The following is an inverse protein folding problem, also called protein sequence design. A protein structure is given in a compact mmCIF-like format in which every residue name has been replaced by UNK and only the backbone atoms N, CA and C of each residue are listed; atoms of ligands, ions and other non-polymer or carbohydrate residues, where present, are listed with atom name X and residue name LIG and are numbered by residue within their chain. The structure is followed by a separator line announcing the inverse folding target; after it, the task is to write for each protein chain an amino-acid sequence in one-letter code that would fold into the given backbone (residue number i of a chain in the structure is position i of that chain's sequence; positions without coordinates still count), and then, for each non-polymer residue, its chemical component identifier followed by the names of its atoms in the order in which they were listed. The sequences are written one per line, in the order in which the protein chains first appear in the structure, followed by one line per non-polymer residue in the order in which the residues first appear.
data_IF_514844263519
#
_entry.id   IF_514844263519
#
_cell.length_a   1.000
_cell.length_b   1.000
_cell.length_c   1.000
_cell.angle_alpha   90.00
_cell.angle_beta   90.00
_cell.angle_gamma   90.00
#
_symmetry.space_group_name_H-M   'P 1'
#
loop_
_entity.id
_entity.type
_entity.pdbx_description
1 polymer ?
#
# COMPACT_ATOMS: atom_id res chain seq x y z
N UNK A 1 -21.33 -7.39 19.47
CA UNK A 1 -20.86 -6.34 18.83
C UNK A 1 -22.17 -4.97 18.94
N UNK A 2 -22.51 -4.58 20.35
CA UNK A 2 -22.82 -3.52 20.31
C UNK A 2 -22.34 -2.38 19.95
N UNK A 3 -22.75 -1.28 19.21
CA UNK A 3 -22.07 -0.16 18.98
C UNK A 3 -21.06 0.24 17.98
N UNK A 4 -21.08 -1.30 17.45
CA UNK A 4 -20.35 -0.76 15.96
C UNK A 4 -20.82 -0.30 14.76
N UNK A 5 -20.56 1.50 14.13
CA UNK A 5 -21.55 1.66 13.30
C UNK A 5 -21.39 1.08 11.50
N UNK A 6 -20.02 0.86 11.83
CA UNK A 6 -19.32 0.95 10.32
C UNK A 6 -18.17 -0.79 9.96
N UNK A 7 -17.66 -1.09 9.24
CA UNK A 7 -16.75 -2.04 9.25
C UNK A 7 -16.01 -1.62 7.59
N UNK A 8 -14.73 -1.31 8.30
CA UNK A 8 -13.24 -1.03 7.26
C UNK A 8 -12.65 -2.34 7.17
N UNK A 9 -12.45 -2.92 5.73
CA UNK A 9 -11.49 -4.15 5.73
C UNK A 9 -10.23 -3.59 4.76
N UNK A 10 -8.81 -4.02 5.38
CA UNK A 10 -8.00 -3.95 4.36
C UNK A 10 -7.51 -5.22 3.88
N UNK A 11 -7.12 -5.29 2.15
CA UNK A 11 -7.07 -6.27 1.65
C UNK A 11 -5.15 -6.21 0.76
N UNK A 12 -4.97 -7.27 1.03
CA UNK A 12 -3.71 -7.08 -0.08
C UNK A 12 -3.50 -7.26 -0.98
N UNK A 13 -3.31 -6.35 -2.19
CA UNK A 13 -3.67 -6.66 -3.83
C UNK A 13 -4.50 -5.17 -4.29
N UNK A 14 -4.71 -4.96 -5.21
CA UNK A 14 -6.11 -3.81 -5.99
C UNK A 14 -7.47 -4.16 -5.83
N UNK A 15 -7.34 -3.59 -4.83
CA UNK A 15 -8.87 -3.02 -4.87
C UNK A 15 -9.49 -2.00 -6.07
N UNK A 16 -10.90 -1.91 -6.46
CA UNK A 16 -11.51 -1.22 -7.03
C UNK A 16 -13.03 -0.95 -6.50
N UNK A 17 -13.32 0.24 -6.41
CA UNK A 17 -15.05 0.12 -5.64
C UNK A 17 -15.51 -0.92 -4.85
N UNK A 18 -14.49 -1.43 -4.21
CA UNK A 18 -14.76 -2.46 -2.96
C UNK A 18 -15.11 -3.68 -3.58
N UNK A 19 -14.46 -4.29 -4.41
CA UNK A 19 -14.24 -5.38 -5.73
C UNK A 19 -13.07 -5.56 -5.59
N UNK A 20 -12.58 -7.06 -5.67
CA UNK A 20 -10.95 -7.11 -6.13
C UNK A 20 -10.44 -7.45 -7.17
N UNK A 21 -9.35 -6.70 -8.08
CA UNK A 21 -8.94 -7.01 -9.32
C UNK A 21 -7.85 -7.57 -9.12
N UNK A 22 -6.83 -7.74 -8.52
CA UNK A 22 -6.01 -8.57 -8.52
C UNK A 22 -5.26 -8.76 -6.83
N UNK A 23 -5.38 -9.78 -6.59
CA UNK A 23 -4.74 -10.58 -5.07
C UNK A 23 -4.01 -11.60 -5.11
N UNK A 24 -2.41 -11.54 -5.42
CA UNK A 24 -1.56 -11.97 -5.63
C UNK A 24 -1.56 -13.02 -4.63
N UNK A 25 -1.44 -12.84 -3.15
CA UNK A 25 -1.33 -13.59 -2.23
C UNK A 25 -2.50 -14.50 -1.53
N UNK A 26 -3.50 -14.50 -2.50
CA UNK A 26 -4.66 -15.57 -2.24
C UNK A 26 -5.07 -16.20 -3.60
N UNK A 27 -4.60 -16.14 -4.87
CA UNK A 27 -4.25 -17.03 -6.24
C UNK A 27 -3.38 -17.81 -6.37
N UNK A 28 -2.74 -17.44 -5.45
CA UNK A 28 -0.44 -18.39 -5.65
C UNK A 28 -0.81 -19.02 -4.52
N UNK A 29 -0.97 -20.88 -4.65
CA UNK A 29 -1.41 -21.33 -3.10
C UNK A 29 -0.02 -21.98 -2.60
N UNK A 30 1.12 -21.63 -3.65
CA UNK A 30 2.65 -21.60 -2.95
C UNK A 30 3.12 -20.78 -2.72
N UNK A 31 2.28 -19.89 -2.59
CA UNK A 31 3.36 -18.10 -2.63
C UNK A 31 3.41 -16.99 -3.37
N UNK A 32 3.50 -15.79 -3.30
CA UNK A 32 3.22 -14.62 -4.15
C UNK A 32 3.95 -14.57 -5.78
N UNK A 33 4.69 -15.76 -5.49
CA UNK A 33 5.73 -15.64 -6.45
C UNK A 33 5.61 -16.85 -7.39
N UNK A 34 4.89 -18.02 -7.63
CA UNK A 34 3.90 -18.79 -7.85
C UNK A 34 3.51 -18.84 -8.83
N UNK A 35 2.79 -20.02 -9.49
CA UNK A 35 2.25 -19.73 -10.54
C UNK A 35 0.69 -19.90 -10.02
N UNK A 36 -0.41 -18.95 -10.26
CA UNK A 36 -1.77 -18.58 -10.09
C UNK A 36 -2.31 -19.63 -9.96
N UNK A 37 -3.72 -20.07 -8.85
CA UNK A 37 -4.17 -21.47 -9.27
C UNK A 37 -5.55 -20.38 -10.62
N UNK A 38 -6.28 -21.14 -11.46
CA UNK A 38 -7.31 -20.62 -11.94
C UNK A 38 -8.48 -20.54 -11.42
N UNK A 39 -8.63 -21.70 -10.47
CA UNK A 39 -9.77 -22.14 -9.89
C UNK A 39 -10.07 -20.76 -8.80
N UNK A 40 -8.61 -20.36 -7.92
CA UNK A 40 -8.83 -19.58 -7.55
C UNK A 40 -8.63 -17.96 -8.16
N UNK A 41 -8.75 -17.54 -8.84
CA UNK A 41 -8.67 -16.58 -9.59
C UNK A 41 -10.09 -16.19 -10.03
N UNK A 42 -10.97 -17.59 -10.85
CA UNK A 42 -11.79 -17.36 -10.59
C UNK A 42 -13.17 -17.33 -9.58
N UNK A 43 -12.51 -17.83 -8.48
CA UNK A 43 -13.20 -17.40 -7.04
C UNK A 43 -13.11 -15.80 -6.63
N UNK A 44 -11.63 -15.22 -6.85
CA UNK A 44 -11.43 -14.14 -6.30
C UNK A 44 -11.28 -12.80 -7.53
N UNK A 45 -11.46 -13.14 -8.86
CA UNK A 45 -11.22 -11.83 -9.62
C UNK A 45 -12.79 -11.55 -9.85
N UNK A 46 -12.96 -9.62 -9.44
CA UNK A 46 -14.28 -9.46 -9.84
C UNK A 46 -15.19 -9.64 -8.60
N UNK A 47 -14.58 -10.47 -7.62
CA UNK A 47 -15.14 -10.71 -6.50
C UNK A 47 -15.62 -9.32 -5.59
N UNK A 48 -16.80 -8.59 -5.80
CA UNK A 48 -17.13 -8.01 -4.61
C UNK A 48 -17.26 -7.95 -2.86
N UNK A 49 -16.40 -8.12 -2.22
CA UNK A 49 -15.98 -8.08 -1.60
C UNK A 49 -16.68 -7.13 -0.08
N UNK A 50 -16.93 -5.71 -0.72
CA UNK A 50 -17.50 -4.56 0.21
C UNK A 50 -19.16 -5.23 0.24
N UNK A 51 -19.37 -5.42 -0.55
CA UNK A 51 -21.09 -6.44 -0.76
C UNK A 51 -21.40 -7.27 -0.28
N UNK A 52 -20.37 -8.21 -0.14
CA UNK A 52 -20.61 -9.30 0.30
C UNK A 52 -20.54 -9.18 1.91
N UNK A 53 -19.43 -8.24 2.55
CA UNK A 53 -18.73 -8.10 3.76
C UNK A 53 -20.31 -7.23 4.48
N UNK A 54 -20.50 -6.37 4.04
CA UNK A 54 -21.60 -5.45 4.20
C UNK A 54 -23.24 -6.24 4.49
N UNK A 55 -23.42 -7.57 3.42
CA UNK A 55 -24.59 -8.28 3.42
C UNK A 55 -23.98 -9.12 4.88
N UNK A 56 -22.92 -9.86 4.41
CA UNK A 56 -22.67 -10.52 6.26
C UNK A 56 -23.05 -9.75 7.44
N UNK A 57 -22.03 -8.68 7.80
CA UNK A 57 -21.81 -7.97 8.96
C UNK A 57 -23.41 -6.79 9.23
N UNK A 58 -24.32 -7.06 8.10
CA UNK A 58 -25.02 -5.89 8.14
C UNK A 58 -25.11 -4.69 8.57
N UNK A 59 -23.66 -4.05 8.18
CA UNK A 59 -23.16 -2.85 8.41
C UNK A 59 -22.60 -2.24 7.11
N UNK A 60 -22.53 -0.81 6.73
CA UNK A 60 -21.97 0.01 6.00
C UNK A 60 -20.77 -0.25 6.35
N UNK A 61 -19.89 -0.67 5.05
CA UNK A 61 -18.81 -1.33 4.79
C UNK A 61 -17.54 -0.81 3.45
N UNK A 62 -16.41 -0.19 3.87
CA UNK A 62 -15.17 -0.07 3.09
C UNK A 62 -14.66 -1.40 3.12
N UNK A 63 -14.13 -1.46 1.50
CA UNK A 63 -12.60 -2.24 1.44
C UNK A 63 -11.70 -1.83 0.74
N UNK A 64 -10.81 -1.34 1.20
CA UNK A 64 -9.43 -0.91 0.68
C UNK A 64 -8.32 -1.63 0.40
N UNK A 65 -7.50 -1.53 -0.20
CA UNK A 65 -5.65 -1.50 -0.09
C UNK A 65 -5.08 -1.25 1.02
N UNK A 66 -4.49 -2.11 1.55
CA UNK A 66 -4.12 -1.77 3.22
C UNK A 66 -2.93 -0.84 3.48
N UNK A 67 -2.19 -0.33 1.71
CA UNK A 67 -1.43 1.49 1.81
C UNK A 67 -2.70 2.14 1.78
N UNK A 68 -3.80 2.02 1.06
CA UNK A 68 -4.39 3.16 0.77
C UNK A 68 -5.10 3.71 2.58
N UNK A 69 -5.44 2.70 3.25
CA UNK A 69 -6.24 2.62 4.94
C UNK A 69 -5.12 3.55 5.77
N UNK A 70 -3.49 3.15 5.28
CA UNK A 70 -2.56 3.83 6.26
C UNK A 70 -2.57 5.18 5.46
N UNK A 71 -2.67 5.62 4.31
CA UNK A 71 -2.57 6.80 3.83
C UNK A 71 -3.96 7.47 4.80
N UNK A 72 -5.00 6.83 4.49
CA UNK A 72 -6.21 8.18 5.28
C UNK A 72 -5.69 8.52 6.47
N UNK A 73 -4.80 7.75 7.42
CA UNK A 73 -4.50 7.83 8.92
C UNK A 73 -3.87 9.50 8.60
N UNK A 74 -2.52 9.62 7.35
CA UNK A 74 -2.21 10.73 7.56
C UNK A 74 -1.93 11.88 7.02
N UNK A 75 -2.59 11.65 5.94
CA UNK A 75 -2.56 12.59 4.99
C UNK A 75 -3.21 14.00 5.45
N UNK A 76 -2.52 15.09 4.96
CA UNK A 76 -2.91 16.14 5.09
C UNK A 76 -4.41 16.74 4.30
N UNK A 77 -4.44 16.01 3.33
CA UNK A 77 -5.73 16.86 2.63
C UNK A 77 -5.90 17.85 1.29
N UNK A 78 -4.35 18.27 1.11
CA UNK A 78 -3.81 19.20 0.61
C UNK A 78 -2.53 18.96 -0.89
N UNK A 79 -2.79 19.19 -1.53
CA UNK A 79 -2.04 18.70 -2.69
C UNK A 79 -1.93 17.24 -3.51
N UNK A 80 -1.30 17.31 -3.96
CA UNK A 80 -0.90 15.31 -4.40
C UNK A 80 0.01 14.75 -3.37
N UNK A 81 -0.45 14.03 -2.54
CA UNK A 81 -0.09 12.94 -1.65
C UNK A 81 0.45 11.23 -1.47
N UNK A 82 1.92 11.57 -1.77
CA UNK A 82 1.91 9.82 -2.15
C UNK A 82 2.21 9.28 -0.62
N UNK A 83 1.95 7.76 -0.40
CA UNK A 83 1.61 7.04 0.33
C UNK A 83 2.64 5.75 -0.04
N UNK A 84 3.60 5.24 0.53
CA UNK A 84 4.69 4.35 0.17
C UNK A 84 4.75 3.11 1.70
N UNK A 85 3.78 2.33 1.66
CA UNK A 85 4.36 1.05 2.78
C UNK A 85 5.42 -0.01 2.70
N UNK A 86 6.36 0.00 3.35
CA UNK A 86 7.48 -1.15 2.65
C UNK A 86 7.16 -2.17 3.53
N UNK A 87 6.91 -3.45 3.28
CA UNK A 87 6.33 -4.83 4.01
C UNK A 87 7.28 -5.89 3.14
N UNK A 88 6.38 -6.98 3.31
CA UNK A 88 6.62 -8.24 2.41
C UNK A 88 7.11 -6.97 1.21
N UNK A 89 6.08 -6.91 0.29
CA UNK A 89 6.49 -5.39 -1.14
C UNK A 89 6.49 -4.07 -0.80
N UNK A 90 5.85 -3.48 -1.73
CA UNK A 90 5.95 -2.26 -1.69
C UNK A 90 4.59 -1.77 -1.95
N UNK A 91 3.60 -1.62 -1.28
CA UNK A 91 2.34 -1.13 -1.08
C UNK A 91 2.65 0.64 -1.59
N UNK A 92 1.30 0.95 -2.33
CA UNK A 92 1.29 2.56 -2.22
C UNK A 92 -0.69 3.29 -2.48
N UNK A 93 -0.48 4.34 -2.45
CA UNK A 93 -1.86 4.84 -2.57
C UNK A 93 -1.56 6.15 -3.28
N UNK A 94 -1.75 7.03 -3.85
CA UNK A 94 -2.06 8.19 -4.44
C UNK A 94 -3.78 9.00 -3.67
N UNK A 95 -3.28 10.26 -3.32
CA UNK A 95 -4.20 11.36 -2.60
C UNK A 95 -3.81 12.88 -3.61
N UNK A 96 -5.59 13.16 -3.70
CA UNK A 96 -5.41 14.72 -4.17
C UNK A 96 -6.18 15.13 -3.63
N UNK A 97 -5.86 16.28 -2.94
CA UNK A 97 -6.62 17.05 -1.97
C UNK A 97 -8.10 16.44 -1.13
N UNK A 98 -6.59 15.28 -0.34
CA UNK A 98 -7.57 14.71 0.63
C UNK A 98 -8.75 13.42 -0.15
N UNK A 99 -8.34 13.41 -1.35
CA UNK A 99 -9.84 12.42 -1.53
C UNK A 99 -8.51 11.15 -2.43
N UNK A 100 -8.85 9.89 -2.25
CA UNK A 100 -8.21 9.07 -2.51
C UNK A 100 -7.91 8.55 -4.43
N UNK A 101 -7.52 8.75 -5.05
CA UNK A 101 -6.95 7.98 -6.36
C UNK A 101 -7.50 7.23 -6.53
N UNK A 102 -7.13 6.48 -7.98
CA UNK A 102 -7.43 4.68 -8.00
C UNK A 102 -6.27 4.09 -8.08
N UNK A 103 -6.02 2.94 -7.13
CA UNK A 103 -5.03 2.41 -7.14
C UNK A 103 -4.22 1.88 -7.90
N UNK A 104 -3.05 2.19 -8.33
CA UNK A 104 -1.44 1.91 -8.63
C UNK A 104 -1.05 0.56 -8.51
N UNK A 105 -1.00 -0.39 -8.54
CA UNK A 105 0.16 -1.19 -8.39
C UNK A 105 1.45 -1.15 -8.96
N UNK A 106 2.02 0.14 -8.22
CA UNK A 106 3.94 0.31 -8.69
C UNK A 106 4.36 -0.73 -8.72
N UNK A 107 4.23 -1.82 -7.54
CA UNK A 107 5.09 -2.28 -6.74
C UNK A 107 5.90 -3.58 -8.29
N UNK A 108 5.28 -3.64 -9.37
CA UNK A 108 5.16 -4.96 -10.31
C UNK A 108 5.63 -4.24 -11.31
N UNK A 109 6.27 -2.82 -10.91
CA UNK A 109 7.02 -1.89 -12.21
C UNK A 109 8.75 -2.72 -12.46
N UNK A 110 8.81 -3.18 -13.06
CA UNK A 110 10.48 -3.82 -13.74
C UNK A 110 11.56 -2.28 -13.71
N UNK A 111 12.13 -2.42 -12.84
CA UNK A 111 13.12 -1.08 -12.08
C UNK A 111 14.67 -1.14 -13.07
N UNK A 112 14.93 -2.70 -12.96
CA UNK A 112 16.70 -3.45 -13.38
C UNK A 112 16.57 -4.86 -13.51
N UNK A 113 17.40 -5.02 -14.64
CA UNK A 113 17.32 -6.36 -14.89
C UNK A 113 16.22 -7.43 -14.48
N UNK A 114 15.29 -6.90 -14.88
CA UNK A 114 13.88 -8.35 -15.48
C UNK A 114 13.52 -7.89 -14.01
N UNK A 115 13.69 -7.49 -12.39
CA UNK A 115 13.24 -7.38 -11.40
C UNK A 115 12.02 -6.08 -10.87
N UNK A 116 10.91 -6.49 -10.46
CA UNK A 116 10.07 -5.40 -10.63
C UNK A 116 11.10 -4.83 -9.02
N UNK A 117 10.04 -3.94 -8.54
CA UNK A 117 9.90 -2.88 -7.47
C UNK A 117 10.05 -3.73 -6.19
N UNK A 118 9.25 -4.99 -6.12
CA UNK A 118 9.14 -5.83 -4.88
C UNK A 118 10.60 -6.44 -4.90
N UNK A 119 10.79 -7.35 -5.76
CA UNK A 119 12.24 -7.71 -5.82
C UNK A 119 13.27 -7.59 -6.09
N UNK A 120 13.23 -6.35 -5.53
CA UNK A 120 14.53 -5.31 -5.39
C UNK A 120 14.79 -4.38 -4.51
N UNK A 121 13.16 -4.02 -3.33
CA UNK A 121 13.42 -3.31 -2.33
C UNK A 121 12.29 -4.10 -1.15
N UNK A 122 11.43 -5.17 -1.73
CA UNK A 122 10.69 -5.82 -0.89
C UNK A 122 11.63 -6.45 0.40
N UNK A 123 10.80 -7.48 1.36
CA UNK A 123 11.58 -7.82 2.67
C UNK A 123 12.82 -8.61 2.28
N UNK A 124 12.86 -9.42 1.36
CA UNK A 124 13.66 -10.77 0.94
C UNK A 124 14.31 -10.17 0.28
N UNK A 125 14.83 -8.64 -0.42
CA UNK A 125 15.81 -8.50 -0.88
C UNK A 125 16.02 -7.11 0.44
N UNK A 126 15.45 -6.28 1.38
CA UNK A 126 16.27 -5.68 2.46
C UNK A 126 17.04 -6.81 3.29
N UNK A 127 16.34 -8.26 3.50
CA UNK A 127 17.09 -9.30 4.42
C UNK A 127 18.47 -9.74 4.13
N UNK A 128 18.60 -9.48 2.23
CA UNK A 128 20.24 -10.25 1.97
C UNK A 128 20.60 -9.26 1.99
N UNK A 129 20.54 -7.61 1.37
CA UNK A 129 20.92 -6.65 1.28
C UNK A 129 21.61 -5.94 2.82
N UNK A 130 21.13 -6.35 3.75
CA UNK A 130 20.99 -5.76 4.76
C UNK A 130 20.57 -4.00 4.66
N UNK A 131 19.89 -3.65 5.70
CA UNK A 131 19.16 -1.92 5.98
C UNK A 131 20.22 -1.04 4.98
N UNK A 132 21.33 -1.11 5.14
CA UNK A 132 22.14 0.39 4.75
C UNK A 132 21.99 -0.18 3.16
N UNK A 133 22.36 -0.58 2.60
CA UNK A 133 22.31 -0.48 0.47
C UNK A 133 20.56 -0.46 0.75
N UNK A 134 19.67 -1.37 1.30
CA UNK A 134 18.57 -1.54 0.75
C UNK A 134 17.70 0.00 1.26
N UNK A 135 18.20 0.79 2.28
CA UNK A 135 17.91 2.32 2.63
C UNK A 135 18.45 3.30 0.98
N UNK A 136 19.03 2.86 0.64
CA UNK A 136 20.25 3.47 -0.30
C UNK A 136 19.15 3.21 -1.90
N UNK A 137 18.50 1.80 -1.91
CA UNK A 137 18.07 1.69 -2.86
C UNK A 137 16.78 1.87 -2.90
N UNK A 138 15.87 2.27 -1.51
CA UNK A 138 14.58 3.31 -1.30
C UNK A 138 14.98 4.31 -1.45
N UNK A 139 15.76 5.14 -1.32
CA UNK A 139 16.36 6.39 -1.39
C UNK A 139 15.92 6.98 -3.09
N UNK A 140 16.77 5.63 -3.76
CA UNK A 140 17.27 5.98 -5.70
C UNK A 140 15.44 5.40 -6.43
N UNK A 141 14.50 4.89 -5.70
CA UNK A 141 13.41 4.62 -5.98
C UNK A 141 12.47 5.96 -6.29
N UNK A 142 12.41 6.61 -4.68
CA UNK A 142 11.75 8.03 -4.27
C UNK A 142 12.34 8.84 -5.04
N UNK A 143 13.68 8.95 -5.72
CA UNK A 143 14.25 10.00 -6.57
C UNK A 143 14.02 9.67 -7.82
N UNK A 144 13.57 8.23 -8.34
CA UNK A 144 12.96 7.86 -9.58
C UNK A 144 11.88 7.84 -9.25
N UNK A 145 10.72 7.92 -8.93
CA UNK A 145 9.34 8.30 -8.64
C UNK A 145 9.24 9.87 -8.90
N UNK A 146 9.93 10.31 -8.07
CA UNK A 146 9.59 11.78 -7.72
C UNK A 146 9.37 12.75 -9.64
N UNK A 147 9.61 12.48 -10.43
CA UNK A 147 9.37 13.06 -11.80
C UNK A 147 8.36 12.63 -12.77
N UNK A 148 8.16 11.19 -11.75
CA UNK A 148 6.82 10.96 -12.29
C UNK A 148 5.69 11.25 -11.75
N UNK A 149 5.43 11.45 -11.16
CA UNK A 149 4.05 11.34 -9.79
C UNK A 149 4.44 13.30 -9.47
N UNK A 150 5.54 13.71 -8.65
CA UNK A 150 5.40 15.17 -8.71
C UNK A 150 4.94 15.44 -7.34
N UNK A 151 5.13 14.76 -6.10
CA UNK A 151 4.32 15.11 -5.10
C UNK A 151 3.93 16.15 -4.13
N UNK A 152 3.48 16.67 -3.35
CA UNK A 152 3.27 17.63 -2.42
C UNK A 152 3.93 17.28 -1.19
N UNK A 153 3.44 15.71 -0.40
CA UNK A 153 3.90 15.06 0.51
C UNK A 153 4.13 13.86 0.35
N UNK A 154 5.42 13.28 0.74
CA UNK A 154 5.74 11.65 0.41
C UNK A 154 5.35 11.08 1.84
N UNK A 155 4.52 10.40 2.70
CA UNK A 155 4.49 9.58 3.57
C UNK A 155 4.99 7.64 3.60
N UNK A 156 6.14 7.53 3.88
CA UNK A 156 6.28 6.17 4.36
C UNK A 156 6.39 5.48 5.42
N UNK A 157 5.69 4.30 5.27
CA UNK A 157 4.90 3.81 6.38
C UNK A 157 5.37 2.10 6.06
N UNK A 158 4.46 1.20 6.97
CA UNK A 158 4.88 -0.37 6.45
C UNK A 158 5.75 -0.78 7.65
N UNK A 159 5.90 -2.10 8.15
CA UNK A 159 6.55 -2.89 8.81
C UNK A 159 8.35 -2.47 8.48
N UNK A 160 8.77 -1.92 7.85
CA UNK A 160 10.13 -1.98 7.51
C UNK A 160 10.29 0.11 7.28
N UNK A 161 9.78 0.78 7.72
CA UNK A 161 9.90 1.90 7.33
C UNK A 161 10.78 2.15 8.74
N UNK A 162 10.61 1.43 9.92
CA UNK A 162 11.44 2.55 10.92
C UNK A 162 13.08 1.31 10.64
N UNK A 163 13.37 0.50 9.91
CA UNK A 163 14.25 0.55 9.49
C UNK A 163 15.49 1.36 8.31
N UNK A 164 14.57 2.08 7.29
CA UNK A 164 15.20 3.38 6.48
C UNK A 164 16.17 4.28 7.76
N UNK A 165 17.67 4.25 7.24
CA UNK A 165 18.27 5.11 7.61
C UNK A 165 17.80 6.23 7.33
N UNK A 166 17.93 7.02 8.33
CA UNK A 166 17.35 8.64 8.47
C UNK A 166 18.28 9.26 7.26
N UNK A 167 19.51 9.08 7.66
CA UNK A 167 20.22 9.54 6.43
C UNK A 167 19.74 9.68 4.93
N UNK A 168 19.57 8.85 4.54
CA UNK A 168 18.44 8.38 3.28
C UNK A 168 17.75 9.24 3.00
N UNK A 169 16.78 10.24 3.96
CA UNK A 169 15.97 10.94 3.24
C UNK A 169 16.49 12.39 3.65
N UNK A 170 17.23 12.59 4.21
CA UNK A 170 17.50 13.83 4.41
C UNK A 170 17.44 14.83 3.43
N UNK A 171 17.95 14.08 2.33
CA UNK A 171 17.71 15.56 0.50
C UNK A 171 16.29 15.95 -0.08
N UNK A 172 15.39 15.36 0.90
CA UNK A 172 13.75 15.86 0.68
C UNK A 172 13.11 17.02 1.17
N UNK A 173 13.74 17.45 2.02
CA UNK A 173 13.47 19.16 2.68
C UNK A 173 12.09 18.96 3.25
N UNK A 174 11.70 17.77 4.40
CA UNK A 174 10.51 17.82 5.29
C UNK A 174 9.21 17.54 4.47
N UNK A 175 9.47 17.17 2.82
CA UNK A 175 8.39 16.66 2.12
C UNK A 175 8.11 15.66 2.50
N UNK A 176 9.07 14.09 3.31
CA UNK A 176 8.86 13.09 3.28
C UNK A 176 9.11 12.70 4.67
N UNK A 177 7.74 12.09 5.10
CA UNK A 177 7.53 12.03 6.61
C UNK A 177 7.11 10.38 6.90
N UNK A 178 8.69 9.21 7.85
CA UNK A 178 7.78 8.34 8.09
C UNK A 178 7.05 7.89 9.43
N UNK A 179 6.08 7.48 9.29
CA UNK A 179 4.90 7.45 9.77
C UNK A 179 4.47 6.10 10.71
N UNK A 180 4.15 5.85 11.77
CA UNK A 180 4.12 4.81 12.66
C UNK A 180 3.21 3.56 11.96
N UNK A 181 3.41 2.32 12.30
CA UNK A 181 2.69 1.35 11.70
C UNK A 181 1.04 1.06 12.38
N UNK A 182 1.14 2.07 13.41
CA UNK A 182 -0.32 1.88 13.56
C UNK A 182 -1.18 3.05 13.10
N UNK A 183 -0.67 3.26 12.72
CA UNK A 183 -1.85 4.46 11.47
C UNK A 183 -2.55 3.19 10.42
N UNK A 184 -2.68 1.99 10.11
CA UNK A 184 -3.38 1.10 9.36
C UNK A 184 -4.43 1.19 10.74
N UNK A 185 -4.81 1.29 11.84
CA UNK A 185 -5.77 0.75 12.76
C UNK A 185 -6.74 2.45 12.64
N UNK A 186 -6.20 3.44 12.92
CA UNK A 186 -6.25 4.56 12.93
C UNK A 186 -7.25 5.41 11.49
N UNK A 187 -6.41 4.76 10.36
CA UNK A 187 -6.98 5.02 8.79
C UNK A 187 -7.99 4.73 8.70
N UNK A 188 -8.34 3.26 9.25
CA UNK A 188 -9.98 2.56 9.27
C UNK A 188 -11.18 3.65 9.06
N UNK A 189 -11.22 4.08 10.40
CA UNK A 189 -11.65 5.01 10.75
C UNK A 189 -12.11 6.13 9.60
N UNK A 190 -10.51 6.81 9.34
CA UNK A 190 -10.65 8.11 8.79
C UNK A 190 -11.16 8.12 7.36
N UNK A 191 -11.16 6.79 6.62
CA UNK A 191 -11.41 6.98 5.56
C UNK A 191 -12.69 6.70 5.37
N UNK A 192 -13.63 6.87 6.20
CA UNK A 192 -15.20 7.07 5.93
C UNK A 192 -15.41 8.61 5.96
N UNK A 193 -14.42 9.22 6.45
CA UNK A 193 -15.28 11.02 6.37
C UNK A 193 -14.24 12.09 6.01
N UNK A 194 -13.65 12.21 5.07
CA UNK A 194 -13.65 14.04 4.84
C UNK A 194 -14.54 14.53 3.73
#
# INVERSE_FOLDING_TARGET
TSGTKRLTVGLPGMIRGGKVVVIPHYVNPHGPRTKASNELRHLWYGFDMQKALAKKFKLPTLVLNDAEIHGAAVISGKGLELVLTFGTGLGSAIYMDGKLAPHLEISHLTVRAGRTIDMWIGEIARKRVGNTLWSRRVRQLIIEMYPMVVWDSLYIGGHNAQRLKRLALRSFDGKVKIIPNSAGVSGGVKAWGK
#
